data_IF_655538215030
#
_entry.id   IF_655538215030
#
_cell.length_a   1.000
_cell.length_b   1.000
_cell.length_c   1.000
_cell.angle_alpha   90.00
_cell.angle_beta   90.00
_cell.angle_gamma   90.00
#
_symmetry.space_group_name_H-M   'P 1'
#
loop_
_entity.id
_entity.type
_entity.pdbx_description
1 polymer ?
#
# COMPACT_ATOMS: atom_id res chain seq x y z
N UNK A 1 -5.16 5.87 -5.65
CA UNK A 1 -4.95 4.42 -5.64
C UNK A 1 -3.98 4.24 -7.22
N UNK A 2 -3.07 3.17 -6.93
CA UNK A 2 -2.71 2.61 -8.65
C UNK A 2 -3.88 2.33 -8.88
N UNK A 3 -4.27 2.27 -10.33
CA UNK A 3 -4.91 2.58 -11.16
C UNK A 3 -4.48 0.53 -11.50
N UNK A 4 -5.29 -0.09 -11.28
CA UNK A 4 -5.03 -1.76 -11.29
C UNK A 4 -5.21 -1.57 -12.95
N UNK A 5 -4.80 -2.06 -14.17
CA UNK A 5 -5.00 -2.04 -15.55
C UNK A 5 -6.01 -3.07 -15.63
N UNK A 6 -6.84 -2.96 -15.50
CA UNK A 6 -8.29 -4.02 -15.28
C UNK A 6 -8.33 -5.05 -16.53
N UNK A 7 -8.21 -4.11 -17.00
CA UNK A 7 -8.36 -5.04 -18.92
C UNK A 7 -6.90 -5.63 -19.10
N UNK A 8 -6.03 -5.41 -18.87
CA UNK A 8 -4.93 -5.87 -18.94
C UNK A 8 -4.84 -7.33 -18.28
N UNK A 9 -5.33 -6.69 -16.93
CA UNK A 9 -5.24 -8.04 -15.88
C UNK A 9 -6.48 -9.32 -16.48
N UNK A 10 -7.51 -8.74 -16.84
CA UNK A 10 -8.39 -9.49 -16.98
C UNK A 10 -8.05 -10.58 -17.87
N UNK A 11 -7.59 -9.37 -19.24
CA UNK A 11 -6.72 -10.64 -20.64
C UNK A 11 -6.01 -11.51 -20.10
N UNK A 12 -4.84 -11.23 -19.62
CA UNK A 12 -4.09 -12.04 -18.68
C UNK A 12 -4.85 -13.49 -18.24
N UNK A 13 -5.62 -13.17 -17.73
CA UNK A 13 -6.70 -14.02 -16.83
C UNK A 13 -7.75 -14.72 -17.87
N UNK A 14 -7.76 -14.13 -19.28
CA UNK A 14 -8.76 -14.97 -20.32
C UNK A 14 -7.38 -15.78 -20.85
N UNK A 15 -6.12 -15.27 -21.26
CA UNK A 15 -5.11 -15.98 -21.60
C UNK A 15 -4.96 -17.27 -21.10
N UNK A 16 -4.70 -16.72 -20.00
CA UNK A 16 -4.03 -18.58 -19.05
C UNK A 16 -5.35 -19.36 -19.02
N UNK A 17 -6.38 -18.47 -19.08
CA UNK A 17 -8.27 -19.83 -19.16
C UNK A 17 -8.33 -20.66 -20.57
N UNK A 18 -7.73 -19.77 -21.57
CA UNK A 18 -7.76 -19.89 -22.85
C UNK A 18 -9.14 -19.85 -23.01
N UNK A 19 -9.71 -18.78 -22.75
CA UNK A 19 -11.42 -18.34 -22.99
C UNK A 19 -10.93 -16.51 -23.96
N UNK A 20 -12.36 -16.54 -24.68
CA UNK A 20 -12.13 -15.31 -25.25
C UNK A 20 -12.67 -14.20 -24.24
N UNK A 21 -11.54 -12.67 -24.20
CA UNK A 21 -11.82 -11.93 -23.80
C UNK A 21 -12.88 -10.75 -24.10
N UNK A 22 -14.17 -10.63 -23.20
CA UNK A 22 -15.58 -10.32 -22.87
C UNK A 22 -15.12 -8.35 -22.75
N UNK A 23 -15.35 -7.58 -23.12
CA UNK A 23 -15.00 -6.01 -22.41
C UNK A 23 -16.24 -5.35 -20.99
N UNK A 24 -16.99 -6.21 -20.74
CA UNK A 24 -17.73 -6.50 -19.34
C UNK A 24 -17.00 -6.86 -18.57
N UNK A 25 -16.25 -8.18 -18.83
CA UNK A 25 -15.49 -8.31 -17.43
C UNK A 25 -14.60 -7.64 -17.17
N UNK A 26 -13.77 -6.69 -17.73
CA UNK A 26 -12.86 -5.56 -16.75
C UNK A 26 -13.83 -5.18 -16.03
N UNK A 27 -15.10 -4.46 -16.48
CA UNK A 27 -15.60 -3.54 -15.47
C UNK A 27 -16.46 -4.26 -14.38
N UNK A 28 -17.07 -5.50 -14.55
CA UNK A 28 -16.91 -6.49 -13.98
C UNK A 28 -16.18 -6.87 -11.96
N UNK A 29 -14.57 -7.13 -12.79
CA UNK A 29 -13.51 -7.78 -12.17
C UNK A 29 -13.06 -6.07 -11.00
N UNK A 30 -13.63 -4.77 -11.91
CA UNK A 30 -13.02 -3.45 -11.65
C UNK A 30 -14.11 -3.37 -10.13
N UNK A 31 -15.10 -3.35 -10.34
CA UNK A 31 -16.49 -3.16 -9.25
C UNK A 31 -16.11 -4.49 -7.94
N UNK A 32 -15.79 -5.85 -8.67
CA UNK A 32 -15.53 -6.46 -7.35
C UNK A 32 -14.01 -6.03 -6.86
N UNK A 33 -13.24 -5.36 -7.44
CA UNK A 33 -12.20 -4.74 -6.75
C UNK A 33 -12.16 -3.89 -6.05
N UNK A 34 -12.77 -3.12 -6.39
CA UNK A 34 -13.53 -2.02 -5.60
C UNK A 34 -14.10 -2.46 -3.92
N UNK A 35 -14.89 -3.19 -4.17
CA UNK A 35 -15.37 -4.12 -3.10
C UNK A 35 -14.59 -4.53 -1.94
N UNK A 36 -13.64 -5.65 -2.59
CA UNK A 36 -12.42 -5.62 -1.98
C UNK A 36 -11.27 -5.05 -1.60
N UNK A 37 -11.04 -3.83 -1.82
CA UNK A 37 -10.82 -2.75 -1.05
C UNK A 37 -11.28 -2.57 0.09
N UNK A 38 -12.32 -2.19 -0.20
CA UNK A 38 -13.30 -1.39 0.68
C UNK A 38 -13.43 -2.11 2.09
N UNK A 39 -13.68 -3.99 1.81
CA UNK A 39 -13.69 -4.64 2.88
C UNK A 39 -12.14 -4.58 3.56
N UNK A 40 -11.00 -4.66 2.74
CA UNK A 40 -9.61 -4.63 3.49
C UNK A 40 -9.66 -3.43 3.71
N UNK A 41 -10.03 -2.15 3.60
CA UNK A 41 -9.99 -0.77 4.49
C UNK A 41 -10.77 -0.72 5.58
N UNK A 42 -11.76 -1.49 5.48
CA UNK A 42 -12.81 -1.80 6.96
C UNK A 42 -12.00 -2.26 8.18
N UNK A 43 -11.86 -3.48 7.45
CA UNK A 43 -10.86 -4.22 8.79
C UNK A 43 -9.74 -3.63 9.06
N UNK A 44 -8.81 -3.09 8.41
CA UNK A 44 -7.69 -2.11 8.87
C UNK A 44 -8.10 -0.98 9.17
N UNK A 45 -9.29 -0.26 9.39
CA UNK A 45 -10.37 0.29 10.68
C UNK A 45 -10.39 0.16 11.63
N UNK A 46 -11.19 -1.12 11.44
CA UNK A 46 -11.12 -1.71 13.06
C UNK A 46 -10.24 -2.28 13.68
N UNK A 47 -8.90 -2.80 13.21
CA UNK A 47 -7.78 -3.55 13.56
C UNK A 47 -7.10 -1.95 14.11
N UNK A 48 -6.87 -1.06 13.44
CA UNK A 48 -6.82 0.65 14.35
C UNK A 48 -7.73 0.83 15.50
N UNK A 49 -9.10 0.67 15.52
CA UNK A 49 -9.70 1.08 16.38
C UNK A 49 -8.84 0.11 17.39
N UNK A 50 -9.18 -1.40 17.62
CA UNK A 50 -9.08 -2.43 18.40
C UNK A 50 -7.97 -1.93 19.21
N UNK A 51 -6.79 -1.36 18.41
CA UNK A 51 -5.30 -1.32 18.84
C UNK A 51 -5.02 0.51 19.19
N UNK A 52 -6.06 1.25 19.78
CA UNK A 52 -6.35 2.52 19.64
C UNK A 52 -4.89 3.25 18.98
N UNK A 53 -5.26 3.01 17.59
CA UNK A 53 -4.32 3.65 17.05
C UNK A 53 -5.05 4.11 15.65
N UNK A 54 -6.26 4.84 15.80
CA UNK A 54 -7.67 5.25 14.96
C UNK A 54 -7.07 7.04 14.77
N UNK A 55 -6.60 8.00 15.69
CA UNK A 55 -6.15 9.37 15.81
C UNK A 55 -5.69 9.39 14.53
N UNK A 56 -6.19 10.76 14.03
CA UNK A 56 -5.58 11.49 12.95
C UNK A 56 -3.87 11.21 12.84
N UNK A 57 -3.22 11.70 13.97
CA UNK A 57 -1.97 11.79 14.20
C UNK A 57 -0.96 10.92 14.62
N UNK A 58 -1.88 9.42 14.90
CA UNK A 58 -1.33 8.51 15.31
C UNK A 58 -0.40 8.05 14.64
N UNK A 59 -0.24 7.75 13.37
CA UNK A 59 1.05 7.44 13.15
C UNK A 59 2.37 8.39 12.75
N UNK A 60 2.00 9.55 13.08
CA UNK A 60 2.97 10.43 13.04
C UNK A 60 3.87 10.83 14.73
N UNK A 61 2.84 10.77 15.53
CA UNK A 61 3.29 10.73 16.76
C UNK A 61 3.68 9.28 17.38
N UNK A 62 3.33 8.19 16.72
CA UNK A 62 4.11 6.68 17.08
C UNK A 62 4.91 6.19 16.09
N UNK A 63 5.02 6.01 15.04
CA UNK A 63 6.32 6.10 14.27
C UNK A 63 7.62 6.24 14.30
N UNK A 64 8.79 5.42 14.62
CA UNK A 64 10.06 6.12 14.61
C UNK A 64 10.04 6.82 13.38
N UNK A 65 10.39 8.54 12.96
CA UNK A 65 10.83 8.81 11.90
C UNK A 65 12.14 8.07 11.39
N UNK A 66 12.41 8.31 10.21
CA UNK A 66 13.32 7.50 9.98
C UNK A 66 14.74 8.30 9.78
N UNK A 67 15.35 8.24 11.55
CA UNK A 67 16.15 8.91 12.05
C UNK A 67 17.29 8.60 11.27
N UNK A 68 18.22 9.98 10.97
CA UNK A 68 19.74 9.75 10.48
C UNK A 68 20.27 10.43 12.43
N UNK A 69 19.79 11.01 13.03
CA UNK A 69 20.00 11.29 14.10
C UNK A 69 21.25 10.18 15.11
N UNK A 70 22.22 10.30 15.53
CA UNK A 70 23.86 9.72 16.10
C UNK A 70 23.14 10.19 17.48
N UNK A 71 22.98 8.96 18.38
CA UNK A 71 23.11 8.81 20.03
C UNK A 71 24.58 9.12 20.38
N UNK A 72 24.58 10.25 21.08
CA UNK A 72 25.88 10.21 21.58
C UNK A 72 27.00 8.78 22.12
N UNK A 73 28.02 8.75 21.86
CA UNK A 73 28.38 7.61 22.09
C UNK A 73 28.21 6.25 20.82
N UNK A 74 27.05 6.35 20.32
CA UNK A 74 27.32 5.32 19.22
C UNK A 74 28.37 4.89 18.22
N UNK A 75 28.51 3.57 18.16
CA UNK A 75 29.69 3.22 17.54
C UNK A 75 30.17 4.05 16.15
N UNK A 76 31.04 3.84 15.20
CA UNK A 76 31.06 3.96 14.33
C UNK A 76 30.97 3.38 13.72
N UNK A 77 29.70 2.97 12.59
CA UNK A 77 29.49 2.09 12.08
C UNK A 77 30.25 2.19 10.11
N UNK A 78 30.61 0.71 9.60
CA UNK A 78 31.19 1.23 8.58
C UNK A 78 30.05 1.39 7.06
N UNK A 79 29.05 1.16 7.10
CA UNK A 79 27.84 1.39 6.49
C UNK A 79 26.64 2.28 7.45
N UNK A 80 26.83 3.81 7.08
CA UNK A 80 26.27 4.80 8.30
C UNK A 80 24.49 4.59 7.89
N UNK A 81 24.07 4.06 7.11
CA UNK A 81 22.72 4.10 6.31
C UNK A 81 22.49 2.74 5.48
N UNK A 82 21.43 1.94 5.49
CA UNK A 82 20.94 1.51 4.50
C UNK A 82 19.51 2.03 4.20
N UNK A 83 20.05 2.27 3.08
CA UNK A 83 18.39 3.22 2.65
C UNK A 83 17.50 1.88 1.58
N UNK A 84 16.34 1.41 1.75
CA UNK A 84 15.57 0.99 1.18
C UNK A 84 14.30 1.84 0.94
N UNK A 85 14.31 2.60 -0.90
CA UNK A 85 13.73 2.98 -1.76
C UNK A 85 12.54 2.04 -2.01
N UNK A 86 11.40 2.19 -1.22
CA UNK A 86 9.81 1.71 -2.04
C UNK A 86 9.25 2.09 -3.32
N UNK A 87 10.14 2.35 -4.51
CA UNK A 87 10.09 2.76 -5.69
C UNK A 87 9.26 3.91 -5.38
N UNK A 88 9.23 4.91 -4.83
CA UNK A 88 8.42 5.78 -4.56
C UNK A 88 6.91 5.98 -4.67
N UNK A 89 6.51 5.12 -3.62
CA UNK A 89 5.42 5.17 -2.91
C UNK A 89 5.30 5.50 -1.93
N UNK A 90 6.10 5.82 -1.02
CA UNK A 90 5.84 6.55 0.20
C UNK A 90 5.74 7.95 -0.06
N UNK A 91 6.34 8.76 -0.96
CA UNK A 91 5.98 10.05 -1.58
C UNK A 91 4.30 10.12 -2.33
N UNK A 92 4.15 9.13 -2.45
CA UNK A 92 2.21 9.16 -2.98
C UNK A 92 1.17 9.18 -1.27
N UNK A 93 1.93 9.42 -0.63
CA UNK A 93 1.13 9.62 1.09
C UNK A 93 1.32 10.98 1.03
N UNK A 94 1.55 11.57 0.29
CA UNK A 94 1.26 13.32 0.34
C UNK A 94 -0.35 13.54 0.23
N UNK A 95 -0.70 14.06 1.24
CA UNK A 95 -2.54 14.50 1.47
C UNK A 95 -2.75 15.62 0.31
N UNK A 96 -3.53 14.99 -0.89
CA UNK A 96 -4.17 15.52 -1.23
C UNK A 96 -5.34 17.09 -1.16
#
# INVERSE_FOLDING_TARGET
CPRVAAQAFVKALCDIRGVPYEPHWAQQFSVAYDVYVAILQQVRTLVRKGLHRDSIDWRILNNCPSCQTRVIGEKSLPVRMMVAIDRNNSLKRIAR
#
